data_IF_084132977808
#
_entry.id   IF_084132977808
#
_cell.length_a   1.000
_cell.length_b   1.000
_cell.length_c   1.000
_cell.angle_alpha   90.00
_cell.angle_beta   90.00
_cell.angle_gamma   90.00
#
_symmetry.space_group_name_H-M   'P 1'
#
loop_
_entity.id
_entity.type
_entity.pdbx_description
1 polymer ?
#
# COMPACT_ATOMS: atom_id res chain seq x y z
N UNK A 1 -59.46 -24.58 -51.85
CA UNK A 1 -59.55 -23.34 -51.43
C UNK A 1 -59.55 -22.49 -49.94
N UNK A 2 -58.97 -21.62 -49.69
CA UNK A 2 -59.20 -21.19 -48.07
C UNK A 2 -58.62 -21.43 -46.92
N UNK A 3 -56.93 -21.08 -47.25
CA UNK A 3 -56.29 -20.42 -45.92
C UNK A 3 -56.48 -21.16 -44.66
N UNK A 4 -55.38 -21.42 -44.22
CA UNK A 4 -55.12 -22.02 -42.61
C UNK A 4 -54.71 -20.44 -42.07
N UNK A 5 -55.31 -20.21 -40.96
CA UNK A 5 -55.44 -19.34 -39.45
C UNK A 5 -53.69 -20.00 -39.33
N UNK A 6 -53.22 -18.21 -38.96
CA UNK A 6 -51.99 -18.74 -37.71
C UNK A 6 -52.49 -17.55 -37.48
N UNK A 7 -52.92 -17.22 -35.83
CA UNK A 7 -53.36 -16.53 -35.01
C UNK A 7 -51.94 -16.48 -34.26
N UNK A 8 -51.25 -15.23 -34.07
CA UNK A 8 -50.72 -14.51 -32.85
C UNK A 8 -49.59 -15.58 -32.29
N UNK A 9 -48.65 -14.40 -31.82
CA UNK A 9 -48.45 -13.73 -30.96
C UNK A 9 -47.67 -12.37 -30.47
N UNK A 10 -48.18 -11.38 -30.00
CA UNK A 10 -48.04 -10.38 -29.28
C UNK A 10 -46.46 -10.92 -28.49
N UNK A 11 -45.39 -10.93 -28.89
CA UNK A 11 -44.39 -11.03 -27.71
C UNK A 11 -44.33 -9.93 -27.10
N UNK A 12 -44.35 -9.11 -25.59
CA UNK A 12 -44.39 -8.43 -25.04
C UNK A 12 -42.75 -8.49 -24.86
N UNK A 13 -42.18 -7.88 -25.27
CA UNK A 13 -41.04 -6.66 -24.86
C UNK A 13 -41.04 -6.28 -23.33
N UNK A 14 -41.20 -7.72 -22.51
CA UNK A 14 -41.15 -7.05 -21.11
C UNK A 14 -38.96 -6.04 -21.69
N UNK A 15 -38.77 -5.55 -20.59
CA UNK A 15 -37.25 -4.86 -20.47
C UNK A 15 -36.47 -5.95 -20.32
N UNK A 16 -35.81 -5.80 -21.63
CA UNK A 16 -34.77 -7.07 -22.04
C UNK A 16 -33.57 -7.34 -20.93
N UNK A 17 -32.80 -8.45 -20.82
CA UNK A 17 -32.15 -8.65 -19.60
C UNK A 17 -30.98 -7.57 -19.62
N UNK A 18 -30.80 -6.75 -20.80
CA UNK A 18 -29.28 -5.85 -20.97
C UNK A 18 -30.34 -4.52 -20.10
N UNK A 19 -31.56 -4.12 -20.79
CA UNK A 19 -32.18 -2.83 -19.53
C UNK A 19 -31.87 -3.16 -18.15
N UNK A 20 -32.46 -4.77 -17.73
CA UNK A 20 -32.28 -4.41 -16.20
C UNK A 20 -30.78 -4.99 -15.95
N UNK A 21 -30.13 -5.45 -16.55
CA UNK A 21 -28.52 -5.06 -16.04
C UNK A 21 -27.86 -3.94 -16.12
N UNK A 22 -28.05 -2.90 -17.17
CA UNK A 22 -27.82 -1.53 -17.20
C UNK A 22 -28.15 -1.06 -16.09
N UNK A 23 -29.61 -0.72 -15.89
CA UNK A 23 -30.21 -0.29 -14.82
C UNK A 23 -29.57 -0.53 -13.56
N UNK A 24 -29.37 -2.39 -13.05
CA UNK A 24 -28.50 -2.49 -12.13
C UNK A 24 -27.53 -1.60 -11.81
N UNK A 25 -26.40 -1.77 -12.94
CA UNK A 25 -25.50 -0.95 -13.07
C UNK A 25 -25.32 0.33 -13.03
N UNK A 26 -26.12 1.25 -12.98
CA UNK A 26 -26.59 2.40 -12.92
C UNK A 26 -26.64 2.76 -11.56
N UNK A 27 -27.26 1.72 -11.02
CA UNK A 27 -27.98 1.44 -9.38
C UNK A 27 -26.70 1.38 -8.67
N UNK A 28 -25.93 0.84 -8.95
CA UNK A 28 -24.86 0.04 -8.11
C UNK A 28 -23.93 1.71 -8.35
N UNK A 29 -23.35 1.68 -9.30
CA UNK A 29 -22.62 3.65 -9.78
C UNK A 29 -23.26 4.88 -9.11
N UNK A 30 -24.36 4.86 -9.23
CA UNK A 30 -24.80 5.97 -8.36
C UNK A 30 -24.97 5.85 -6.36
N UNK A 31 -25.36 4.31 -6.66
CA UNK A 31 -24.93 4.06 -4.96
C UNK A 31 -23.43 4.48 -4.62
N UNK A 32 -22.58 4.10 -5.33
CA UNK A 32 -21.13 4.06 -5.00
C UNK A 32 -20.82 5.81 -5.15
N UNK A 33 -21.59 6.51 -6.14
CA UNK A 33 -21.30 8.08 -6.09
C UNK A 33 -21.85 8.58 -4.83
N UNK A 34 -22.96 8.45 -4.07
CA UNK A 34 -23.45 8.97 -3.58
C UNK A 34 -23.27 8.75 -2.01
N UNK A 35 -22.35 7.44 -1.63
CA UNK A 35 -21.87 7.14 -0.60
C UNK A 35 -20.11 7.48 -0.85
N UNK A 36 -19.99 7.72 -1.77
CA UNK A 36 -18.59 8.96 -2.14
C UNK A 36 -18.92 10.36 -1.85
N UNK A 37 -20.09 10.89 -2.27
CA UNK A 37 -20.82 12.37 -1.59
C UNK A 37 -20.58 12.32 -0.06
N UNK A 38 -21.00 11.83 0.47
CA UNK A 38 -21.59 11.88 1.99
C UNK A 38 -20.75 11.67 2.86
N UNK A 39 -19.34 11.49 2.20
CA UNK A 39 -18.19 11.35 2.45
C UNK A 39 -17.48 10.33 3.72
N UNK A 40 -18.38 9.43 3.63
CA UNK A 40 -18.77 8.47 4.91
C UNK A 40 -17.23 7.47 4.73
N UNK A 41 -15.95 7.39 3.62
CA UNK A 41 -14.94 6.85 3.83
C UNK A 41 -13.82 7.26 2.94
N UNK A 42 -12.45 7.67 3.79
CA UNK A 42 -11.37 7.30 3.04
C UNK A 42 -11.08 5.86 2.26
N UNK A 43 -11.82 6.11 1.01
CA UNK A 43 -11.32 4.35 0.69
C UNK A 43 -10.31 5.08 -0.69
N UNK A 44 -9.68 4.62 -0.44
CA UNK A 44 -7.87 4.89 -1.37
C UNK A 44 -8.68 5.01 -3.04
N UNK A 45 -8.45 5.30 -3.88
CA UNK A 45 -9.11 5.47 -5.34
C UNK A 45 -8.39 4.09 -6.12
N UNK A 46 -7.96 3.02 -5.27
CA UNK A 46 -7.10 1.47 -5.35
C UNK A 46 -8.37 0.48 -5.74
N UNK A 47 -9.13 0.78 -5.24
CA UNK A 47 -10.50 -0.69 -5.00
C UNK A 47 -11.73 -0.46 -6.22
N UNK A 48 -11.52 0.62 -6.42
CA UNK A 48 -12.42 1.25 -7.60
C UNK A 48 -12.47 0.73 -9.16
N UNK A 49 -11.16 0.34 -9.35
CA UNK A 49 -10.62 -0.13 -10.95
C UNK A 49 -10.87 -1.22 -10.63
N UNK A 50 -10.47 -2.61 -10.05
CA UNK A 50 -10.51 -3.69 -9.94
C UNK A 50 -11.73 -4.28 -9.66
N UNK A 51 -12.90 -3.58 -8.84
CA UNK A 51 -14.02 -4.00 -8.44
C UNK A 51 -15.03 -4.14 -9.76
N UNK A 52 -14.96 -2.36 -10.38
CA UNK A 52 -15.48 -2.54 -11.73
C UNK A 52 -15.03 -3.56 -12.63
N UNK A 53 -13.94 -3.94 -12.67
CA UNK A 53 -13.15 -4.83 -13.82
C UNK A 53 -13.93 -6.39 -13.39
N UNK A 54 -13.70 -6.33 -12.56
CA UNK A 54 -14.59 -7.91 -11.86
C UNK A 54 -15.55 -8.22 -11.88
N UNK A 55 -16.53 -6.94 -12.52
CA UNK A 55 -17.83 -6.79 -12.19
C UNK A 55 -18.39 -6.83 -13.73
N UNK A 56 -17.81 -6.17 -14.73
CA UNK A 56 -17.48 -5.84 -16.08
C UNK A 56 -17.00 -7.47 -16.58
N UNK A 57 -15.97 -8.09 -15.93
CA UNK A 57 -15.33 -9.49 -16.00
C UNK A 57 -16.58 -10.84 -16.10
N UNK A 58 -17.32 -10.73 -15.07
CA UNK A 58 -18.52 -11.51 -14.26
C UNK A 58 -19.54 -11.26 -15.30
N UNK A 59 -20.64 -9.85 -15.99
CA UNK A 59 -21.12 -9.95 -16.71
C UNK A 59 -20.89 -10.25 -18.31
N UNK A 60 -19.32 -10.31 -18.41
CA UNK A 60 -19.00 -10.45 -19.92
C UNK A 60 -19.36 -12.12 -19.80
N UNK A 61 -18.91 -12.94 -18.97
CA UNK A 61 -18.97 -14.39 -19.35
C UNK A 61 -20.31 -14.89 -19.08
N UNK A 62 -21.07 -14.28 -18.14
CA UNK A 62 -22.37 -14.56 -18.55
C UNK A 62 -23.07 -14.03 -19.87
N UNK A 63 -22.74 -12.99 -20.93
CA UNK A 63 -23.15 -13.04 -22.06
C UNK A 63 -22.27 -13.61 -22.86
N UNK A 64 -21.44 -14.08 -22.88
CA UNK A 64 -20.83 -15.04 -23.73
C UNK A 64 -21.02 -16.26 -23.87
N UNK A 65 -22.49 -16.70 -23.86
CA UNK A 65 -23.00 -17.90 -24.16
C UNK A 65 -24.13 -18.08 -25.37
N UNK A 66 -23.93 -16.66 -25.76
CA UNK A 66 -25.16 -16.38 -27.42
C UNK A 66 -23.98 -16.32 -28.49
N UNK A 67 -24.52 -17.06 -29.49
CA UNK A 67 -23.56 -17.50 -30.75
C UNK A 67 -23.69 -16.95 -31.70
N UNK A 68 -23.29 -15.64 -31.45
CA UNK A 68 -22.20 -14.95 -32.52
C UNK A 68 -21.44 -13.55 -32.09
N UNK A 69 -20.36 -13.17 -32.73
CA UNK A 69 -19.65 -11.62 -32.50
C UNK A 69 -18.11 -12.14 -32.23
N UNK A 70 -17.17 -12.90 -32.82
CA UNK A 70 -16.18 -12.76 -32.61
C UNK A 70 -15.04 -11.18 -32.80
N UNK A 71 -15.67 -10.42 -32.80
CA UNK A 71 -14.99 -9.37 -32.27
C UNK A 71 -14.57 -8.79 -31.38
N UNK A 72 -15.14 -9.19 -30.02
CA UNK A 72 -15.00 -9.14 -28.50
C UNK A 72 -14.26 -9.74 -27.96
N UNK A 73 -13.96 -10.85 -28.95
CA UNK A 73 -12.46 -11.57 -28.41
C UNK A 73 -11.41 -10.43 -29.08
N UNK A 74 -11.07 -10.18 -30.04
CA UNK A 74 -10.13 -9.29 -30.11
C UNK A 74 -10.10 -8.05 -29.50
N UNK A 75 -11.41 -7.32 -29.44
CA UNK A 75 -11.39 -6.26 -28.65
C UNK A 75 -11.09 -6.64 -27.03
N UNK A 76 -11.13 -7.37 -26.42
CA UNK A 76 -10.64 -8.09 -25.20
C UNK A 76 -9.48 -8.32 -24.94
N UNK A 77 -8.86 -9.08 -25.83
CA UNK A 77 -7.51 -9.76 -26.21
C UNK A 77 -6.66 -8.10 -26.15
N UNK A 78 -7.16 -7.28 -26.98
CA UNK A 78 -6.37 -5.86 -27.04
C UNK A 78 -6.85 -4.82 -26.02
N UNK A 79 -7.96 -5.15 -25.16
CA UNK A 79 -7.94 -3.75 -23.46
C UNK A 79 -7.18 -4.73 -22.53
N UNK A 80 -6.89 -6.18 -22.73
CA UNK A 80 -6.02 -7.06 -21.88
C UNK A 80 -5.28 -6.78 -22.15
N UNK A 81 -4.17 -6.88 -23.93
CA UNK A 81 -2.48 -5.87 -23.67
C UNK A 81 -2.38 -4.40 -23.42
N UNK A 82 -3.49 -3.74 -23.38
CA UNK A 82 -3.62 -2.24 -22.89
C UNK A 82 -3.48 -2.29 -22.08
N UNK A 83 -4.25 -3.06 -21.06
CA UNK A 83 -3.79 -3.50 -19.66
C UNK A 83 -2.61 -3.65 -18.76
N UNK A 84 -2.18 -4.86 -19.79
CA UNK A 84 -0.92 -5.35 -19.22
C UNK A 84 0.09 -4.31 -19.49
N UNK A 85 0.11 -3.59 -20.44
CA UNK A 85 1.00 -2.58 -21.27
C UNK A 85 0.65 -0.69 -20.02
N UNK A 86 -0.12 -0.77 -19.46
CA UNK A 86 -0.88 0.46 -18.52
C UNK A 86 -0.66 -0.14 -17.08
N UNK A 87 -0.35 -1.55 -17.04
CA UNK A 87 -0.24 -2.27 -15.25
C UNK A 87 1.63 -2.40 -15.43
N UNK A 88 2.48 -1.96 -16.55
CA UNK A 88 3.73 -1.32 -16.39
C UNK A 88 4.16 -0.13 -15.76
N UNK A 89 3.22 0.22 -14.67
CA UNK A 89 3.69 1.08 -13.68
C UNK A 89 5.26 0.33 -13.13
N UNK A 90 6.11 1.35 -12.99
CA UNK A 90 7.60 1.13 -12.39
C UNK A 90 7.29 0.66 -10.65
N UNK A 91 7.62 -0.63 -10.38
CA UNK A 91 7.34 -1.42 -8.85
C UNK A 91 7.95 -0.01 -8.60
N UNK A 92 7.33 0.60 -7.75
CA UNK A 92 7.82 2.03 -6.82
C UNK A 92 7.81 1.28 -5.36
N UNK A 93 8.98 0.18 -5.45
CA UNK A 93 10.26 0.01 -4.13
C UNK A 93 9.72 1.32 -3.58
N UNK A 94 8.97 1.36 -2.68
CA UNK A 94 8.55 2.72 -2.12
C UNK A 94 9.76 3.40 -1.37
N UNK A 95 10.75 2.20 -1.38
CA UNK A 95 12.03 2.95 -0.13
C UNK A 95 13.26 3.24 -1.28
N UNK A 96 12.86 3.06 -2.20
CA UNK A 96 13.99 3.07 -3.21
C UNK A 96 15.16 1.86 -2.98
N UNK A 97 16.21 2.65 -4.36
CA UNK A 97 17.25 0.99 -4.40
C UNK A 97 18.49 2.44 -4.09
N UNK A 98 19.62 1.82 -3.64
CA UNK A 98 20.83 2.40 -3.10
C UNK A 98 21.13 3.24 -1.83
N UNK A 99 21.95 3.93 -1.56
CA UNK A 99 22.39 4.36 -0.69
C UNK A 99 21.60 5.97 -0.25
N UNK A 100 20.94 6.01 0.93
CA UNK A 100 20.45 7.07 1.17
C UNK A 100 20.67 7.77 2.34
N UNK A 101 21.33 9.15 2.67
CA UNK A 101 21.63 9.70 3.73
C UNK A 101 21.16 10.71 4.01
N UNK A 102 20.00 10.77 5.27
CA UNK A 102 19.12 11.55 5.70
C UNK A 102 19.71 12.42 6.34
N UNK A 103 19.90 13.78 6.70
CA UNK A 103 20.10 14.40 8.03
C UNK A 103 19.00 15.62 8.49
N UNK A 104 17.62 15.27 8.73
CA UNK A 104 16.82 16.47 9.15
C UNK A 104 17.64 17.13 9.76
N UNK A 105 17.63 18.16 9.42
CA UNK A 105 18.16 20.14 10.21
C UNK A 105 17.00 20.35 11.84
N UNK A 106 15.74 20.05 11.22
CA UNK A 106 14.46 20.66 11.84
C UNK A 106 13.60 19.46 12.50
N UNK A 107 12.55 20.22 13.14
CA UNK A 107 11.43 18.86 13.79
C UNK A 107 10.23 18.88 13.14
N UNK A 108 10.43 19.69 11.50
CA UNK A 108 9.92 20.47 10.14
C UNK A 108 10.10 19.15 8.88
N UNK A 109 11.38 18.84 9.12
CA UNK A 109 11.72 18.25 7.79
C UNK A 109 11.64 16.71 8.40
N UNK A 110 11.40 16.37 10.01
CA UNK A 110 11.59 15.19 10.51
C UNK A 110 10.01 14.41 9.64
N UNK A 111 10.64 13.09 8.67
CA UNK A 111 9.86 12.09 8.59
C UNK A 111 9.34 11.25 9.68
N UNK A 112 8.23 11.05 10.17
CA UNK A 112 7.84 10.15 10.96
C UNK A 112 8.10 8.27 10.30
N UNK A 113 8.55 8.61 9.21
CA UNK A 113 8.51 7.41 8.55
C UNK A 113 9.89 7.23 7.56
N UNK A 114 10.80 6.57 7.49
CA UNK A 114 11.61 6.23 6.40
C UNK A 114 11.51 4.24 6.12
N UNK A 115 11.80 4.48 4.77
CA UNK A 115 11.47 3.27 4.40
C UNK A 115 12.75 3.05 2.78
N UNK A 116 13.28 1.66 3.25
CA UNK A 116 14.78 1.61 1.92
C UNK A 116 14.36 0.29 1.45
N UNK A 117 14.21 -0.32 0.36
CA UNK A 117 13.73 -1.96 -0.02
C UNK A 117 15.31 -2.67 0.21
N UNK A 118 16.29 -2.15 -1.08
CA UNK A 118 17.50 -2.46 -0.96
C UNK A 118 18.61 -1.23 -0.78
N UNK A 119 19.73 -1.52 0.21
CA UNK A 119 20.80 -0.63 0.31
C UNK A 119 21.29 -0.24 1.94
N UNK A 120 21.91 0.95 1.72
CA UNK A 120 22.43 1.47 2.96
C UNK A 120 21.04 2.97 3.40
N UNK A 121 20.57 2.68 4.33
CA UNK A 121 19.66 3.58 4.94
C UNK A 121 20.65 4.41 5.95
N UNK A 122 20.84 5.71 5.66
CA UNK A 122 21.77 6.44 7.29
C UNK A 122 21.21 7.75 7.77
N UNK A 123 20.22 7.50 8.75
CA UNK A 123 19.32 8.90 9.33
C UNK A 123 20.48 9.55 10.56
N UNK A 124 20.74 10.43 10.23
CA UNK A 124 21.72 11.77 11.18
C UNK A 124 20.77 12.61 11.71
N UNK A 125 20.15 11.87 13.72
CA UNK A 125 19.47 12.77 14.27
C UNK A 125 20.54 13.40 15.01
N UNK A 126 21.55 13.68 15.06
CA UNK A 126 22.33 14.45 16.16
C UNK A 126 22.31 15.63 16.14
N UNK A 127 21.97 16.40 14.32
CA UNK A 127 21.64 18.21 14.53
C UNK A 127 20.24 18.38 14.60
N UNK A 128 19.26 17.24 15.11
CA UNK A 128 17.92 17.61 15.07
C UNK A 128 17.38 18.52 16.73
N UNK A 129 17.25 19.61 17.17
CA UNK A 129 16.58 19.95 18.00
C UNK A 129 15.34 19.45 18.76
N UNK A 130 15.27 18.35 19.55
CA UNK A 130 13.93 18.13 19.93
C UNK A 130 13.07 18.06 20.55
N UNK A 131 11.97 18.92 20.53
CA UNK A 131 11.30 19.81 21.78
C UNK A 131 10.71 18.86 22.79
N UNK A 132 10.30 19.15 23.49
CA UNK A 132 9.98 18.39 25.34
C UNK A 132 8.72 17.42 24.75
N UNK A 133 8.85 15.90 25.38
CA UNK A 133 8.01 15.52 24.44
C UNK A 133 8.43 13.83 24.52
N UNK A 134 7.40 12.94 23.39
CA UNK A 134 7.70 11.90 22.68
C UNK A 134 8.14 12.18 21.09
N UNK A 135 8.97 12.01 20.87
CA UNK A 135 8.86 11.83 19.36
C UNK A 135 9.42 10.77 19.15
N UNK A 136 8.73 9.75 18.04
CA UNK A 136 8.20 8.75 17.46
C UNK A 136 8.90 8.25 15.85
N UNK A 137 9.95 7.67 15.63
CA UNK A 137 10.66 7.71 14.30
C UNK A 137 10.26 6.04 13.86
N UNK A 138 9.75 5.91 12.85
CA UNK A 138 9.86 4.65 12.22
C UNK A 138 10.99 4.50 11.19
N UNK A 139 11.59 3.68 10.72
CA UNK A 139 12.54 3.17 9.98
C UNK A 139 12.91 1.59 9.53
N UNK A 140 12.25 1.35 8.08
CA UNK A 140 12.08 -0.45 8.07
C UNK A 140 13.57 -0.24 6.69
N UNK A 141 14.44 -1.16 6.59
CA UNK A 141 15.07 -1.64 5.67
C UNK A 141 14.44 -2.86 5.02
N UNK A 142 14.35 -3.46 4.10
CA UNK A 142 14.00 -5.01 3.48
C UNK A 142 15.62 -5.49 3.51
N UNK A 143 16.28 -5.13 2.47
CA UNK A 143 17.71 -6.05 2.16
C UNK A 143 18.88 -5.00 2.38
N UNK A 144 19.77 -5.23 3.72
CA UNK A 144 20.82 -4.05 3.91
C UNK A 144 21.18 -3.33 5.14
N UNK A 145 21.49 -2.18 4.61
CA UNK A 145 22.07 -1.61 6.33
C UNK A 145 21.28 -0.40 6.66
N UNK A 146 20.62 -0.33 8.09
CA UNK A 146 19.83 0.73 8.35
C UNK A 146 21.04 1.27 9.56
N UNK A 147 21.37 3.12 9.87
CA UNK A 147 22.29 3.16 10.77
C UNK A 147 21.38 4.19 11.11
N UNK A 148 21.32 4.77 12.28
CA UNK A 148 20.50 5.72 13.02
C UNK A 148 21.72 6.13 13.81
N UNK A 149 22.03 7.43 13.81
CA UNK A 149 22.56 8.63 14.56
C UNK A 149 22.28 9.35 15.96
N UNK A 150 22.12 8.90 17.02
CA UNK A 150 21.08 9.84 17.98
C UNK A 150 21.66 10.76 18.93
N UNK A 151 21.08 11.80 18.99
CA UNK A 151 22.25 12.64 20.06
C UNK A 151 22.10 12.62 21.63
N UNK A 152 23.06 12.83 22.56
CA UNK A 152 23.77 12.51 23.25
C UNK A 152 22.49 12.66 24.57
N UNK A 153 21.31 13.96 24.32
CA UNK A 153 20.82 14.31 24.94
C UNK A 153 19.48 14.18 25.11
N UNK A 154 19.36 12.73 24.23
CA UNK A 154 17.41 12.39 24.59
C UNK A 154 17.77 11.10 25.05
N UNK A 155 16.63 10.74 25.85
CA UNK A 155 16.32 9.24 26.57
C UNK A 155 15.94 8.58 25.23
N UNK A 156 16.24 7.62 24.94
CA UNK A 156 16.08 6.02 23.58
C UNK A 156 15.28 5.07 23.82
N UNK A 157 14.28 4.58 23.29
CA UNK A 157 13.57 3.21 23.69
C UNK A 157 14.01 3.37 21.65
N UNK A 158 13.90 1.81 21.59
CA UNK A 158 14.36 0.89 20.81
C UNK A 158 13.63 -0.25 20.39
N UNK A 159 12.64 -0.08 19.52
CA UNK A 159 11.73 -1.43 19.37
C UNK A 159 12.74 -2.01 17.66
N UNK A 160 13.12 -3.31 17.93
CA UNK A 160 13.90 -3.96 16.87
C UNK A 160 13.39 -5.16 16.75
N UNK A 161 13.30 -5.25 14.95
CA UNK A 161 13.22 -6.78 14.27
C UNK A 161 14.30 -6.66 13.09
N UNK A 162 14.35 -7.86 13.36
CA UNK A 162 15.01 -7.93 12.50
C UNK A 162 14.60 -10.09 11.93
N UNK A 163 14.56 -10.20 10.52
CA UNK A 163 14.05 -10.93 10.00
C UNK A 163 15.35 -11.84 9.58
N UNK A 164 16.54 -11.42 9.44
CA UNK A 164 17.98 -12.37 9.39
C UNK A 164 19.24 -10.92 9.39
N UNK A 165 20.21 -11.60 10.58
CA UNK A 165 21.29 -10.08 10.62
C UNK A 165 21.70 -10.62 11.89
N UNK A 166 21.97 -8.89 12.01
CA UNK A 166 22.63 -8.49 13.18
C UNK A 166 21.77 -7.03 13.32
N UNK A 167 21.82 -6.67 14.72
CA UNK A 167 21.18 -5.37 15.45
C UNK A 167 22.94 -5.29 16.29
N UNK A 168 23.82 -3.71 16.16
CA UNK A 168 24.20 -2.99 17.13
C UNK A 168 23.45 -2.12 17.53
N UNK A 169 22.99 -2.14 18.70
CA UNK A 169 22.28 -0.88 19.52
C UNK A 169 23.14 -0.47 20.74
N UNK A 170 23.99 0.57 20.49
CA UNK A 170 24.41 1.13 21.51
C UNK A 170 25.52 0.03 22.24
N UNK A 171 25.35 -0.42 23.23
CA UNK A 171 26.43 -1.46 23.93
C UNK A 171 26.18 -2.87 23.79
N UNK A 172 24.86 -2.84 23.35
CA UNK A 172 23.79 -4.45 23.04
C UNK A 172 23.76 -4.51 21.62
N UNK A 173 24.20 -6.16 21.47
CA UNK A 173 24.35 -6.98 20.51
C UNK A 173 23.16 -7.81 20.09
N UNK A 174 22.87 -7.87 19.04
CA UNK A 174 21.75 -8.91 18.70
C UNK A 174 21.93 -9.67 17.59
N UNK A 175 21.54 -10.95 17.32
CA UNK A 175 22.16 -11.55 15.96
C UNK A 175 21.35 -12.85 15.85
N UNK A 176 21.06 -13.17 14.94
CA UNK A 176 20.05 -14.03 14.79
C UNK A 176 19.28 -14.10 13.40
N UNK A 177 18.29 -14.89 13.37
CA UNK A 177 16.48 -15.07 12.00
C UNK A 177 15.99 -15.12 13.41
N UNK A 178 14.62 -14.12 12.72
CA UNK A 178 13.01 -13.37 13.67
C UNK A 178 13.61 -12.65 15.08
N UNK A 179 14.49 -11.54 15.38
CA UNK A 179 14.52 -11.60 16.33
C UNK A 179 13.72 -10.10 16.30
N UNK A 180 13.00 -10.05 17.94
CA UNK A 180 12.22 -9.03 18.00
C UNK A 180 12.74 -9.05 19.66
N UNK A 181 13.42 -7.30 19.50
CA UNK A 181 13.84 -7.21 20.74
C UNK A 181 14.23 -5.71 21.07
N UNK A 182 13.52 -5.27 22.97
CA UNK A 182 13.29 -3.87 23.06
C UNK A 182 14.53 -3.20 24.07
N UNK A 183 14.93 -2.24 23.25
CA UNK A 183 16.65 -1.31 23.84
C UNK A 183 15.66 -0.51 24.65
N UNK A 184 15.83 -0.08 25.97
CA UNK A 184 15.26 0.99 27.15
C UNK A 184 16.57 1.42 27.54
N UNK A 185 16.99 3.04 26.96
CA UNK A 185 18.25 3.87 28.20
C UNK A 185 17.92 4.23 29.25
N UNK A 186 18.67 4.67 30.18
CA UNK A 186 18.75 4.54 31.57
C UNK A 186 17.72 6.51 31.66
N UNK A 187 16.71 6.08 32.52
CA UNK A 187 16.22 7.30 33.33
C UNK A 187 14.70 7.71 32.12
N UNK A 188 14.63 6.93 31.11
CA UNK A 188 13.80 7.40 29.63
C UNK A 188 12.33 7.49 29.96
N UNK A 189 12.13 6.80 31.42
CA UNK A 189 10.43 7.60 31.80
C UNK A 189 10.71 9.13 32.50
N UNK A 190 11.94 9.36 32.89
CA UNK A 190 11.96 10.52 33.49
C UNK A 190 12.46 11.64 32.85
N UNK A 191 12.69 11.36 31.79
CA UNK A 191 13.83 12.60 30.35
C UNK A 191 12.76 13.30 30.20
N UNK A 192 12.78 14.56 30.06
CA UNK A 192 11.87 15.71 29.58
C UNK A 192 11.90 14.97 27.37
N UNK A 193 12.69 14.95 27.36
CA UNK A 193 12.92 14.41 25.64
C UNK A 193 13.24 12.96 25.23
N UNK A 194 12.41 12.48 24.74
CA UNK A 194 11.93 11.07 24.84
C UNK A 194 12.14 11.05 23.08
N UNK A 195 12.84 9.67 22.67
CA UNK A 195 12.70 9.04 21.21
C UNK A 195 12.35 7.97 21.22
N UNK A 196 11.18 7.15 20.97
CA UNK A 196 10.69 6.25 20.51
C UNK A 196 11.03 5.12 19.08
N UNK A 197 12.24 4.69 18.45
CA UNK A 197 12.49 4.31 17.47
C UNK A 197 11.97 2.89 17.31
N UNK A 198 10.89 2.92 15.66
CA UNK A 198 10.63 1.14 15.56
C UNK A 198 11.42 0.69 14.14
N UNK A 199 12.93 0.24 14.54
CA UNK A 199 13.49 -0.13 13.40
C UNK A 199 13.53 -1.56 13.01
N UNK A 200 13.24 -1.84 12.11
CA UNK A 200 12.60 -3.31 10.97
C UNK A 200 13.75 -3.20 10.23
N UNK A 201 14.61 -4.85 9.78
CA UNK A 201 15.27 -5.01 8.65
C UNK A 201 15.01 -6.48 8.15
N UNK A 202 14.46 -6.36 7.35
CA UNK A 202 14.87 -7.72 6.29
C UNK A 202 15.28 -8.84 6.92
N UNK A 203 16.62 -8.26 5.44
CA UNK A 203 18.27 -9.05 5.54
C UNK A 203 19.16 -8.14 5.75
N UNK A 204 20.03 -8.04 7.40
CA UNK A 204 20.97 -7.03 7.08
C UNK A 204 21.14 -6.73 8.50
N UNK A 205 21.64 -5.43 8.70
CA UNK A 205 22.30 -4.68 10.09
C UNK A 205 21.50 -3.97 10.36
N UNK A 206 21.12 -3.08 11.79
CA UNK A 206 20.69 -2.32 12.41
C UNK A 206 21.95 -1.82 12.99
N UNK A 207 22.74 -0.58 13.16
CA UNK A 207 23.20 0.08 14.13
C UNK A 207 23.00 1.43 14.44
N UNK A 208 22.68 1.62 15.76
CA UNK A 208 21.98 2.45 16.19
C UNK A 208 23.19 3.26 17.76
N UNK A 209 23.73 4.30 17.26
CA UNK A 209 24.93 4.79 18.04
C UNK A 209 25.02 6.62 18.15
N UNK A 210 26.12 7.39 18.74
CA UNK A 210 26.13 8.49 19.41
C UNK A 210 26.75 9.22 18.88
#
# INVERSE_FOLDING_TARGET
MTVEMRERRYGGGGPSAAQIALGLLLVVAGLVWLLRSIGVFDLGWDLLLPSALILVGAALVVTARGRDHGGLVFLGVVLTLALVLTSITPISFSGGVGDRTVTPTTAADLSSEYSLTVGKQTIDLRQVNFEAGETRIVASVGIGELVLRVPDDVAVRADIQIGAGNADVFERRYSGADVEETYVSDGYDAASRRLLLDLSVGVGNIEVSR
#
